data_IF_752272650473
#
_entry.id   IF_752272650473
#
_cell.length_a   1.000
_cell.length_b   1.000
_cell.length_c   1.000
_cell.angle_alpha   90.00
_cell.angle_beta   90.00
_cell.angle_gamma   90.00
#
_symmetry.space_group_name_H-M   'P 1'
#
loop_
_entity.id
_entity.type
_entity.pdbx_description
1 polymer ?
#
# COMPACT_ATOMS: atom_id res chain seq x y z
N UNK A 1 -4.11 6.54 4.49
CA UNK A 1 -5.33 6.81 4.13
C UNK A 1 -6.09 7.79 4.88
N UNK A 2 -6.94 8.64 4.26
CA UNK A 2 -8.28 9.38 4.61
C UNK A 2 -9.02 8.63 4.81
N UNK A 3 -10.93 9.30 5.43
CA UNK A 3 -11.90 8.17 5.25
C UNK A 3 -12.44 7.77 4.35
N UNK A 4 -11.68 7.72 3.24
CA UNK A 4 -12.42 7.39 2.10
C UNK A 4 -11.52 6.16 1.53
N UNK A 5 -10.16 6.17 2.26
CA UNK A 5 -9.36 4.99 1.25
C UNK A 5 -8.65 4.87 0.19
N UNK A 6 -8.05 6.81 0.63
CA UNK A 6 -7.21 6.75 -0.65
C UNK A 6 -5.49 6.79 0.39
N UNK A 7 -4.73 6.23 -0.19
CA UNK A 7 -3.37 6.01 0.61
C UNK A 7 -2.48 7.82 0.16
N UNK A 8 -1.82 8.47 0.85
CA UNK A 8 -1.39 9.47 1.00
C UNK A 8 -0.26 10.11 -0.34
N UNK A 9 0.29 9.22 -0.53
CA UNK A 9 1.45 9.27 -1.82
C UNK A 9 1.14 7.90 -2.71
N UNK A 10 0.88 8.16 -3.69
CA UNK A 10 -0.02 7.07 -4.77
C UNK A 10 0.52 7.60 -6.15
N UNK A 11 1.18 6.58 -6.97
CA UNK A 11 2.00 6.70 -7.75
C UNK A 11 1.65 5.42 -8.83
N UNK A 12 0.84 5.77 -9.94
CA UNK A 12 0.77 5.24 -11.34
C UNK A 12 2.23 5.42 -12.16
N UNK A 13 2.99 4.45 -12.55
CA UNK A 13 3.79 4.28 -13.97
C UNK A 13 3.52 3.14 -15.08
N UNK A 14 2.95 3.86 -15.99
CA UNK A 14 2.50 2.96 -17.10
C UNK A 14 3.68 3.38 -18.27
N UNK A 15 4.21 1.90 -18.82
CA UNK A 15 5.42 1.42 -20.04
C UNK A 15 4.46 1.19 -20.99
N UNK A 16 4.51 2.10 -22.29
CA UNK A 16 4.08 1.82 -23.37
C UNK A 16 5.17 0.93 -24.26
N UNK A 17 4.64 0.16 -24.82
CA UNK A 17 5.79 -0.52 -26.28
C UNK A 17 4.80 -0.80 -27.66
N UNK A 18 5.50 -0.01 -28.19
CA UNK A 18 5.01 0.04 -29.73
C UNK A 18 5.97 -0.82 -30.63
N UNK A 19 6.22 -1.79 -31.39
CA UNK A 19 6.95 -2.70 -32.09
C UNK A 19 5.94 -3.27 -33.40
N UNK A 20 6.14 -3.21 -34.55
CA UNK A 20 5.82 -3.68 -35.56
C UNK A 20 3.86 -3.47 -35.71
N UNK A 21 3.61 -2.46 -35.66
CA UNK A 21 2.44 -1.80 -35.27
C UNK A 21 1.58 -2.65 -34.39
N UNK A 22 2.43 -3.63 -33.80
CA UNK A 22 1.67 -3.96 -32.26
C UNK A 22 1.36 -3.06 -30.92
N UNK A 23 0.52 -2.61 -29.96
CA UNK A 23 0.98 -1.93 -28.94
C UNK A 23 0.38 -2.79 -27.25
N UNK A 24 1.11 -2.65 -26.68
CA UNK A 24 0.91 -2.72 -25.29
C UNK A 24 1.48 -1.85 -24.23
N UNK A 25 0.92 -1.80 -23.31
CA UNK A 25 0.73 -1.39 -21.91
C UNK A 25 1.00 -2.23 -20.74
N UNK A 26 1.64 -1.44 -19.92
CA UNK A 26 2.28 -2.45 -18.76
C UNK A 26 2.09 -1.29 -17.34
N UNK A 27 1.40 -1.44 -16.36
CA UNK A 27 0.99 -0.83 -15.52
C UNK A 27 1.40 -1.36 -13.95
N UNK A 28 2.33 -0.36 -13.34
CA UNK A 28 2.71 -0.59 -12.12
C UNK A 28 2.01 0.38 -10.58
N UNK A 29 1.73 0.47 -9.60
CA UNK A 29 1.45 1.33 -8.60
C UNK A 29 2.55 1.38 -7.45
N UNK A 30 2.69 2.35 -7.32
CA UNK A 30 3.39 2.27 -6.07
C UNK A 30 2.32 3.20 -4.96
N UNK A 31 2.54 2.94 -3.73
CA UNK A 31 1.69 3.62 -2.75
C UNK A 31 2.16 3.82 -1.57
N UNK A 32 1.89 4.54 -0.35
CA UNK A 32 1.90 4.27 1.31
C UNK A 32 0.94 2.95 1.98
N UNK A 33 1.78 2.72 2.48
CA UNK A 33 0.99 1.56 3.25
C UNK A 33 -0.47 1.65 3.65
N UNK A 34 -1.47 1.04 2.73
CA UNK A 34 -2.54 1.36 3.29
C UNK A 34 -3.66 2.02 4.39
N UNK A 35 -2.77 2.19 5.71
CA UNK A 35 -3.44 2.16 7.11
C UNK A 35 -3.18 3.23 7.65
N UNK A 36 -3.73 3.60 8.83
CA UNK A 36 -3.04 4.95 9.71
C UNK A 36 -2.16 5.03 10.44
N UNK A 37 -0.82 5.13 9.79
CA UNK A 37 -0.22 5.32 10.06
C UNK A 37 0.78 6.85 10.27
N UNK A 38 1.96 6.82 10.81
CA UNK A 38 2.55 8.65 10.83
C UNK A 38 3.79 8.37 11.45
N UNK A 39 5.00 9.61 10.81
CA UNK A 39 6.19 9.32 11.39
C UNK A 39 6.67 10.79 11.04
N UNK A 40 6.17 11.62 12.14
CA UNK A 40 6.74 13.41 12.24
C UNK A 40 8.45 13.33 12.22
N UNK A 41 8.32 14.16 11.79
CA UNK A 41 10.03 14.87 11.68
C UNK A 41 10.62 15.24 12.88
N UNK A 42 11.74 14.70 13.51
CA UNK A 42 12.08 15.08 14.68
C UNK A 42 13.52 15.39 14.67
N UNK A 43 14.38 15.63 15.79
CA UNK A 43 16.00 15.59 15.29
C UNK A 43 16.44 14.67 15.28
N UNK A 44 15.77 13.31 15.19
CA UNK A 44 17.01 11.62 15.00
C UNK A 44 16.56 11.66 13.50
N UNK A 45 18.07 11.00 13.02
CA UNK A 45 18.59 10.65 11.55
C UNK A 45 16.82 9.35 11.44
N UNK A 46 16.63 9.40 11.59
CA UNK A 46 15.67 8.06 11.12
C UNK A 46 14.11 8.21 12.44
N UNK A 47 13.41 8.87 12.37
CA UNK A 47 12.24 9.05 13.06
C UNK A 47 11.11 7.89 12.82
N UNK A 48 10.97 7.22 14.55
CA UNK A 48 10.33 6.15 14.21
C UNK A 48 8.75 6.03 14.05
N UNK A 49 8.26 5.29 12.85
CA UNK A 49 6.92 5.31 12.69
C UNK A 49 5.90 4.03 13.74
N UNK A 50 5.00 5.59 13.86
CA UNK A 50 3.65 5.64 15.28
C UNK A 50 2.44 5.00 13.89
N UNK A 51 2.12 3.45 14.71
CA UNK A 51 0.61 3.01 14.09
C UNK A 51 -0.19 3.48 14.64
N UNK A 52 -1.51 4.35 14.53
CA UNK A 52 -2.62 4.79 15.21
C UNK A 52 -3.16 3.29 16.09
N UNK A 53 -3.74 3.74 17.12
CA UNK A 53 -4.09 2.35 17.93
C UNK A 53 -5.83 2.72 18.46
N UNK A 54 -6.13 4.18 17.81
CA UNK A 54 -7.42 4.31 18.32
C UNK A 54 -8.61 4.72 17.08
N UNK A 55 -7.98 4.01 15.44
CA UNK A 55 -8.55 4.13 14.22
C UNK A 55 -8.64 2.83 14.03
N UNK A 56 -9.81 2.60 13.34
CA UNK A 56 -10.29 1.26 12.19
C UNK A 56 -9.27 1.32 11.24
N UNK A 57 -8.15 -0.26 11.45
CA UNK A 57 -7.08 -0.02 9.63
C UNK A 57 -7.82 -0.59 8.77
N UNK A 58 -8.84 -1.39 9.60
CA UNK A 58 -9.01 -2.31 8.43
C UNK A 58 -10.58 -2.10 7.55
N UNK A 59 -11.49 -0.77 7.88
CA UNK A 59 -12.06 -0.22 7.12
C UNK A 59 -11.82 0.50 5.95
N UNK A 60 -10.83 1.22 5.97
CA UNK A 60 -9.70 1.91 5.12
C UNK A 60 -9.14 1.17 4.42
N UNK A 61 -8.43 0.31 4.80
CA UNK A 61 -7.33 -0.85 4.26
C UNK A 61 -8.97 -1.29 3.39
N UNK A 62 -9.66 -2.15 3.50
CA UNK A 62 -10.82 -2.60 2.78
C UNK A 62 -11.42 -1.97 1.67
N UNK A 63 -11.17 -0.66 1.49
CA UNK A 63 -11.79 0.31 1.07
C UNK A 63 -11.00 0.89 -0.36
N UNK A 64 -9.53 0.53 0.45
CA UNK A 64 -8.87 0.88 -0.37
C UNK A 64 -8.41 0.12 -1.79
N UNK A 65 -8.16 -1.51 -0.88
CA UNK A 65 -8.29 -2.44 -2.01
C UNK A 65 -9.07 -2.96 -2.94
N UNK A 66 -10.52 -2.36 -2.51
CA UNK A 66 -11.91 -2.43 -3.22
C UNK A 66 -11.31 -2.09 -4.58
N UNK A 67 -10.92 -0.35 -3.88
CA UNK A 67 -10.96 0.74 -5.13
C UNK A 67 -9.82 0.07 -5.95
N UNK A 68 -8.62 -0.46 -5.62
CA UNK A 68 -7.67 -0.78 -6.37
C UNK A 68 -7.97 -2.18 -7.32
N UNK A 69 -8.79 -3.33 -6.59
CA UNK A 69 -9.19 -4.12 -7.06
C UNK A 69 -10.20 -3.87 -8.01
N UNK A 70 -11.02 -2.71 -8.43
CA UNK A 70 -11.80 -2.46 -9.36
C UNK A 70 -11.42 -1.52 -10.37
N UNK A 71 -10.47 -0.73 -10.08
CA UNK A 71 -9.47 0.02 -11.31
C UNK A 71 -8.76 -1.22 -11.89
N UNK A 72 -7.92 -1.73 -11.54
CA UNK A 72 -6.47 -2.59 -12.00
C UNK A 72 -6.74 -4.23 -11.98
N UNK A 73 -7.47 -4.87 -11.28
CA UNK A 73 -8.05 -6.01 -11.24
C UNK A 73 -6.89 -6.52 -10.08
N UNK A 74 -6.99 -8.25 -10.42
CA UNK A 74 -6.00 -8.72 -9.04
C UNK A 74 -4.87 -7.62 -8.76
N UNK A 75 -4.29 -7.43 -7.72
CA UNK A 75 -3.06 -6.88 -7.14
C UNK A 75 -2.42 -8.56 -6.95
N UNK A 76 -0.46 -8.03 -6.73
CA UNK A 76 0.06 -8.34 -6.26
C UNK A 76 0.73 -7.32 -5.34
N UNK A 77 1.47 -7.43 -3.77
CA UNK A 77 1.51 -6.57 -3.03
C UNK A 77 2.57 -7.39 -2.81
N UNK A 78 3.52 -5.98 -3.26
CA UNK A 78 5.26 -6.19 -3.00
C UNK A 78 5.68 -5.15 -1.55
N UNK A 79 6.11 -5.23 -0.71
CA UNK A 79 6.29 -5.07 0.50
C UNK A 79 8.17 -4.54 0.98
N UNK A 80 8.40 -3.92 0.74
CA UNK A 80 10.30 -4.00 0.69
C UNK A 80 10.81 -3.49 2.23
N UNK A 81 9.65 -3.14 2.98
CA UNK A 81 10.06 -2.55 4.57
C UNK A 81 11.25 -2.90 5.41
N UNK A 82 11.97 -2.41 5.97
CA UNK A 82 12.64 -3.30 6.88
C UNK A 82 12.34 -4.38 7.82
N UNK A 83 12.29 -5.38 7.47
CA UNK A 83 12.03 -6.41 8.92
C UNK A 83 12.59 -6.67 10.22
N UNK A 84 13.51 -5.44 10.08
CA UNK A 84 13.90 -5.14 11.33
C UNK A 84 14.23 -4.03 11.99
N UNK A 85 14.65 -3.60 12.96
CA UNK A 85 14.34 -2.21 13.53
C UNK A 85 13.09 -1.68 13.92
N UNK A 86 13.43 -0.16 13.50
CA UNK A 86 12.01 0.09 13.66
C UNK A 86 10.62 0.46 12.68
N UNK A 87 11.08 -0.47 11.62
CA UNK A 87 9.77 -0.48 10.27
C UNK A 87 9.01 -1.75 11.16
N UNK A 88 9.81 -2.48 11.20
CA UNK A 88 9.28 -4.32 11.71
C UNK A 88 8.08 -3.99 12.30
N UNK A 89 7.38 -3.26 12.86
CA UNK A 89 6.16 -3.01 13.51
C UNK A 89 5.10 -3.04 12.16
N UNK A 90 5.52 -2.12 11.28
CA UNK A 90 4.69 -1.61 9.77
C UNK A 90 4.30 -2.50 9.34
N UNK A 91 5.60 -3.13 8.93
CA UNK A 91 5.42 -5.09 8.04
C UNK A 91 4.63 -5.84 8.39
N UNK A 92 4.94 -6.19 9.93
CA UNK A 92 3.53 -6.78 10.78
C UNK A 92 2.16 -6.70 10.70
N UNK A 93 1.98 -5.30 10.41
CA UNK A 93 0.68 -4.73 10.46
C UNK A 93 -0.03 -4.70 9.25
N UNK A 94 0.97 -4.42 8.37
CA UNK A 94 0.59 -5.04 6.54
C UNK A 94 -0.18 -6.15 6.37
N UNK A 95 1.15 -7.12 6.46
CA UNK A 95 1.10 -8.82 6.42
C UNK A 95 -0.59 -9.17 7.63
N UNK A 96 -0.55 -8.48 8.51
CA UNK A 96 -1.55 -8.83 9.59
C UNK A 96 -3.39 -8.63 9.15
N UNK A 97 -3.34 -7.31 8.26
CA UNK A 97 -4.61 -6.70 7.62
C UNK A 97 -4.57 -7.41 6.10
N UNK A 98 -3.57 -7.87 5.45
CA UNK A 98 -3.71 -8.47 3.96
C UNK A 98 -4.04 -9.88 4.52
N UNK A 99 -3.57 -10.69 5.38
CA UNK A 99 -4.06 -11.71 5.94
C UNK A 99 -5.02 -11.88 6.29
N UNK A 100 -5.95 -10.98 6.77
CA UNK A 100 -7.36 -10.47 7.97
C UNK A 100 -8.73 -10.19 6.72
N UNK A 101 -8.18 -9.90 5.44
CA UNK A 101 -9.19 -9.58 4.41
C UNK A 101 -9.36 -11.09 3.51
N UNK A 102 -8.52 -11.80 3.41
CA UNK A 102 -8.72 -12.98 2.79
C UNK A 102 -9.10 -13.31 1.98
N UNK A 103 -8.61 -12.22 0.87
CA UNK A 103 -9.57 -12.02 -0.53
C UNK A 103 -8.15 -13.04 -1.67
N UNK A 104 -8.51 -13.72 -2.07
CA UNK A 104 -7.95 -14.75 -3.20
C UNK A 104 -7.68 -13.90 -4.65
N UNK A 105 -8.09 -12.39 -4.73
CA UNK A 105 -7.29 -11.49 -5.16
C UNK A 105 -6.13 -11.23 -5.12
N UNK A 106 -6.11 -10.63 -3.92
CA UNK A 106 -4.52 -9.88 -3.19
C UNK A 106 -3.79 -11.03 -2.58
N UNK A 107 -2.46 -11.17 -3.57
CA UNK A 107 -1.31 -12.03 -3.63
C UNK A 107 -0.26 -11.14 -3.03
#
# INVERSE_FOLDING_TARGET
IDSEGHAANFVETEQIVLYEGAKASFIQTRGSMPFYWSQRPNLKYKPKPIISKTTNHMDGFQRHFDSQLLIYGKQTLLNLVNQKGSEKPLEQAFDKMVSGMNNGMLK
#
